data_IF_102438484854
#
_entry.id   IF_102438484854
#
_cell.length_a   1.000
_cell.length_b   1.000
_cell.length_c   1.000
_cell.angle_alpha   90.00
_cell.angle_beta   90.00
_cell.angle_gamma   90.00
#
_symmetry.space_group_name_H-M   'P 1'
#
loop_
_entity.id
_entity.type
_entity.pdbx_description
1 polymer ?
#
# COMPACT_ATOMS: atom_id res chain seq x y z
N UNK A 1 -1.43 30.35 -12.42
CA UNK A 1 -2.18 29.78 -12.80
C UNK A 1 -2.36 28.90 -14.35
N UNK A 2 -2.69 27.79 -14.48
CA UNK A 2 -2.40 26.55 -15.58
C UNK A 2 -3.54 26.97 -16.64
N UNK A 3 -3.40 27.51 -17.68
CA UNK A 3 -4.41 27.92 -19.27
C UNK A 3 -5.33 26.47 -19.15
N UNK A 4 -4.94 25.16 -19.18
CA UNK A 4 -5.69 24.48 -19.00
C UNK A 4 -6.70 23.53 -17.97
N UNK A 5 -6.48 24.49 -16.36
CA UNK A 5 -7.32 24.36 -15.84
C UNK A 5 -9.23 24.43 -15.78
N UNK A 6 -9.55 23.26 -15.81
CA UNK A 6 -11.07 23.89 -15.70
C UNK A 6 -11.80 23.08 -14.63
N UNK A 7 -12.69 24.52 -13.98
CA UNK A 7 -13.46 23.58 -12.97
C UNK A 7 -14.68 22.36 -13.56
N UNK A 8 -14.77 21.39 -12.59
CA UNK A 8 -15.80 20.43 -13.10
C UNK A 8 -17.80 20.75 -12.89
N UNK A 9 -18.44 20.80 -13.58
CA UNK A 9 -19.51 20.59 -13.26
C UNK A 9 -20.68 19.74 -13.03
N UNK A 10 -21.33 19.62 -11.89
CA UNK A 10 -21.72 18.68 -11.30
C UNK A 10 -22.72 17.54 -12.39
N UNK A 11 -22.90 17.76 -13.94
CA UNK A 11 -23.38 16.69 -14.73
C UNK A 11 -22.29 15.90 -15.26
N UNK A 12 -20.89 16.36 -15.22
CA UNK A 12 -20.08 15.57 -15.68
C UNK A 12 -19.90 14.34 -14.87
N UNK A 13 -19.83 13.14 -15.55
CA UNK A 13 -20.02 11.59 -15.44
C UNK A 13 -18.67 11.32 -14.15
N UNK A 14 -17.68 11.78 -13.84
CA UNK A 14 -16.09 12.17 -12.86
C UNK A 14 -17.00 12.64 -11.58
N UNK A 15 -18.16 13.31 -11.53
CA UNK A 15 -19.10 13.83 -10.02
C UNK A 15 -20.31 13.32 -10.06
N UNK A 16 -20.60 12.26 -10.71
CA UNK A 16 -21.41 10.71 -9.98
C UNK A 16 -21.21 10.56 -9.05
N UNK A 17 -22.38 10.38 -7.83
CA UNK A 17 -22.28 9.95 -6.71
C UNK A 17 -21.92 8.86 -6.70
N UNK A 18 -20.53 8.77 -5.60
CA UNK A 18 -19.66 7.40 -4.85
C UNK A 18 -20.21 6.87 -3.79
N UNK A 19 -20.43 5.63 -3.67
CA UNK A 19 -20.09 4.75 -2.55
C UNK A 19 -19.02 4.67 -1.41
N UNK A 20 -18.86 4.70 -0.37
CA UNK A 20 -17.76 4.24 0.29
C UNK A 20 -16.78 5.21 0.88
N UNK A 21 -15.14 5.47 0.57
CA UNK A 21 -14.45 6.54 1.38
C UNK A 21 -14.38 7.59 0.65
N UNK A 22 -14.82 7.45 -0.39
CA UNK A 22 -14.74 8.66 -1.15
C UNK A 22 -16.12 9.11 -1.66
N UNK A 23 -16.54 9.89 -1.20
CA UNK A 23 -18.12 10.46 -1.33
C UNK A 23 -17.69 11.75 -2.67
N UNK A 24 -18.28 11.90 -3.57
CA UNK A 24 -18.44 13.31 -4.70
C UNK A 24 -20.02 13.52 -4.84
N UNK A 25 -20.39 14.83 -4.82
CA UNK A 25 -21.57 15.87 -4.85
C UNK A 25 -21.63 17.10 -5.20
N UNK A 26 -22.70 17.14 -5.70
CA UNK A 26 -22.92 18.53 -5.78
C UNK A 26 -23.01 19.79 -5.18
N UNK A 27 -22.06 20.49 -4.70
CA UNK A 27 -22.53 22.16 -4.10
C UNK A 27 -23.64 22.83 -4.80
N UNK A 28 -24.54 23.03 -3.65
CA UNK A 28 -25.86 23.47 -4.44
C UNK A 28 -25.96 25.09 -4.76
N UNK A 29 -24.48 25.86 -3.83
CA UNK A 29 -24.33 27.05 -4.54
C UNK A 29 -24.28 27.39 -6.01
N UNK A 30 -22.87 26.61 -6.32
CA UNK A 30 -22.38 27.05 -7.59
C UNK A 30 -22.30 25.97 -8.55
N UNK A 31 -22.75 25.18 -8.61
CA UNK A 31 -23.53 23.51 -9.27
C UNK A 31 -22.09 23.02 -9.48
N UNK A 32 -20.59 23.03 -8.52
CA UNK A 32 -19.45 22.52 -8.98
C UNK A 32 -19.27 21.19 -8.48
N UNK A 33 -18.58 20.42 -8.95
CA UNK A 33 -18.70 19.03 -8.17
C UNK A 33 -17.64 19.09 -7.02
N UNK A 34 -18.82 18.74 -5.90
CA UNK A 34 -17.64 18.66 -4.44
C UNK A 34 -17.20 17.34 -4.41
N UNK A 35 -15.96 17.10 -3.53
CA UNK A 35 -15.45 15.66 -2.84
C UNK A 35 -15.45 15.76 -1.69
N UNK A 36 -15.22 14.65 -0.81
CA UNK A 36 -15.32 14.23 0.67
C UNK A 36 -14.90 13.15 0.48
N UNK A 37 -13.24 13.00 1.20
CA UNK A 37 -12.44 11.49 1.20
C UNK A 37 -11.92 11.26 2.99
N UNK A 38 -12.09 10.34 3.15
CA UNK A 38 -12.00 10.02 4.58
C UNK A 38 -10.86 9.17 4.77
N UNK A 39 -10.37 8.91 5.25
CA UNK A 39 -8.95 7.78 5.54
C UNK A 39 -8.86 7.00 6.45
N UNK A 40 -8.30 5.98 6.06
CA UNK A 40 -8.24 4.81 8.22
C UNK A 40 -7.76 5.08 8.96
N UNK A 41 -6.68 6.16 8.59
CA UNK A 41 -6.35 6.92 9.71
C UNK A 41 -6.94 8.10 10.89
N UNK A 42 -8.23 8.05 10.36
CA UNK A 42 -9.05 9.54 10.81
C UNK A 42 -8.80 11.05 9.76
N UNK A 43 -7.93 11.11 8.67
CA UNK A 43 -7.38 12.51 7.71
C UNK A 43 -8.67 12.22 7.45
N UNK A 44 -8.85 13.47 7.05
CA UNK A 44 -9.99 13.89 6.17
C UNK A 44 -9.60 14.58 4.94
N UNK A 45 -9.99 14.82 3.81
CA UNK A 45 -9.95 16.20 2.99
C UNK A 45 -11.29 16.48 2.39
N UNK A 46 -11.35 17.54 2.06
CA UNK A 46 -12.65 18.31 1.31
C UNK A 46 -12.20 18.94 0.20
N UNK A 47 -13.17 19.18 -0.58
CA UNK A 47 -13.34 20.41 -1.81
C UNK A 47 -13.88 20.29 -3.15
N UNK A 48 -13.47 21.16 -4.05
CA UNK A 48 -13.49 20.98 -5.24
C UNK A 48 -12.99 19.81 -6.28
N UNK A 49 -13.42 19.22 -7.57
CA UNK A 49 -13.24 18.14 -8.47
C UNK A 49 -12.74 19.62 -10.04
N UNK A 50 -11.55 19.36 -10.04
CA UNK A 50 -11.22 20.00 -11.42
C UNK A 50 -10.95 19.15 -12.34
N UNK A 51 -10.37 19.51 -13.66
CA UNK A 51 -9.29 19.11 -14.61
C UNK A 51 -8.48 19.59 -15.14
N UNK A 52 -7.20 19.27 -15.18
CA UNK A 52 -6.26 20.24 -15.99
C UNK A 52 -5.67 18.74 -17.09
N UNK A 53 -3.88 19.08 -17.16
CA UNK A 53 -3.41 18.09 -17.85
C UNK A 53 -2.69 18.38 -17.20
N UNK A 54 -1.93 16.97 -17.23
CA UNK A 54 -1.04 15.95 -16.26
C UNK A 54 -0.08 15.72 -17.25
N UNK A 55 1.47 15.59 -17.02
CA UNK A 55 2.22 15.12 -17.84
C UNK A 55 3.07 13.73 -17.17
N UNK A 56 3.53 12.67 -18.24
CA UNK A 56 4.04 11.44 -18.05
C UNK A 56 5.54 10.90 -18.67
N UNK A 57 5.86 10.47 -18.11
CA UNK A 57 7.43 10.28 -19.12
C UNK A 57 7.02 8.94 -19.71
N UNK A 58 6.96 8.71 -20.83
CA UNK A 58 6.94 8.01 -21.58
C UNK A 58 8.01 6.73 -21.28
N UNK A 59 8.04 5.20 -21.78
CA UNK A 59 9.43 4.39 -21.76
C UNK A 59 10.56 5.08 -21.77
N UNK A 60 10.09 5.70 -23.42
CA UNK A 60 11.74 6.22 -24.23
C UNK A 60 12.09 7.67 -23.43
N UNK A 61 11.78 7.64 -22.43
CA UNK A 61 12.43 9.15 -21.73
C UNK A 61 11.18 10.53 -22.56
N UNK A 62 10.08 10.10 -23.61
CA UNK A 62 9.62 11.42 -23.72
C UNK A 62 8.42 11.95 -23.32
N UNK A 63 8.17 13.32 -22.72
CA UNK A 63 7.13 13.46 -21.97
C UNK A 63 6.12 13.59 -22.70
N UNK A 64 4.57 12.64 -21.94
CA UNK A 64 3.48 12.63 -22.47
C UNK A 64 2.52 13.42 -21.88
N UNK A 65 1.90 14.61 -22.25
CA UNK A 65 0.89 15.33 -21.88
C UNK A 65 -0.53 14.42 -21.89
N UNK A 66 -1.35 14.56 -20.94
CA UNK A 66 -2.69 13.69 -21.22
C UNK A 66 -3.90 14.78 -20.28
N UNK A 67 -4.42 15.27 -20.97
CA UNK A 67 -5.40 16.21 -20.71
C UNK A 67 -6.68 15.89 -20.13
N UNK A 68 -7.43 16.65 -19.33
CA UNK A 68 -8.95 16.33 -19.13
C UNK A 68 -8.96 15.55 -17.94
N UNK A 69 -7.63 15.18 -16.66
CA UNK A 69 -7.26 14.17 -15.92
C UNK A 69 -8.21 15.03 -14.97
N UNK A 70 -8.69 14.63 -13.95
CA UNK A 70 -9.54 15.48 -13.10
C UNK A 70 -8.89 14.67 -11.44
N UNK A 71 -9.09 15.67 -10.65
CA UNK A 71 -8.20 15.66 -9.50
C UNK A 71 -9.00 16.92 -8.26
N UNK A 72 -9.02 16.04 -7.31
CA UNK A 72 -9.50 17.43 -6.00
C UNK A 72 -8.48 18.08 -5.91
N UNK A 73 -9.06 19.72 -5.71
CA UNK A 73 -8.02 20.84 -4.84
C UNK A 73 -8.91 20.62 -3.60
N UNK A 74 -8.21 20.74 -2.67
CA UNK A 74 -8.42 20.20 -1.61
C UNK A 74 -8.74 21.80 -0.29
N UNK A 75 -10.14 21.99 -0.14
CA UNK A 75 -9.97 23.22 0.16
C UNK A 75 -10.15 23.28 1.80
N UNK A 76 -10.26 21.92 2.75
CA UNK A 76 -10.14 21.30 3.97
C UNK A 76 -9.49 20.49 4.18
N UNK A 77 -8.40 20.31 4.99
CA UNK A 77 -7.46 19.05 5.18
C UNK A 77 -6.96 18.67 6.58
N UNK A 78 -7.44 17.53 7.01
CA UNK A 78 -7.07 17.45 8.28
C UNK A 78 -6.41 16.07 8.75
N UNK A 79 -5.65 15.84 9.62
CA UNK A 79 -5.05 14.50 9.93
C UNK A 79 -3.52 14.68 9.72
N UNK A 80 -3.08 13.52 8.79
CA UNK A 80 -1.61 13.12 8.67
C UNK A 80 -0.94 13.38 7.56
N UNK A 81 -1.12 14.74 6.92
CA UNK A 81 -0.69 14.97 5.56
C UNK A 81 0.24 15.82 6.29
N UNK A 82 1.53 15.52 5.38
CA UNK A 82 2.98 15.74 5.75
C UNK A 82 3.30 17.23 4.84
N UNK A 83 4.20 18.00 5.38
CA UNK A 83 4.59 19.42 4.48
C UNK A 83 5.38 19.30 3.38
N UNK A 84 5.66 18.13 3.21
CA UNK A 84 6.82 17.52 2.03
C UNK A 84 5.79 16.86 0.75
N UNK A 85 4.64 16.78 0.75
CA UNK A 85 3.61 15.82 -0.46
C UNK A 85 2.84 17.53 -0.92
N UNK A 86 2.18 17.36 -2.14
CA UNK A 86 1.22 18.51 -2.40
C UNK A 86 0.06 17.93 -2.94
N UNK A 87 -0.10 16.62 -2.69
CA UNK A 87 -1.82 15.54 -2.70
C UNK A 87 -0.73 14.16 -3.15
N UNK A 88 -2.42 13.28 -3.25
CA UNK A 88 -2.34 12.34 -3.33
C UNK A 88 -2.75 11.33 -4.26
N UNK A 89 -2.00 11.04 -5.18
CA UNK A 89 -2.25 9.98 -6.17
C UNK A 89 -2.98 8.74 -5.92
N UNK A 90 -4.40 8.64 -6.17
CA UNK A 90 -5.73 7.11 -6.00
C UNK A 90 -5.30 6.59 -7.11
N UNK A 91 -4.54 5.54 -6.67
CA UNK A 91 -4.87 4.01 -7.40
C UNK A 91 -5.63 3.09 -6.81
N UNK A 92 -6.99 3.56 -6.73
CA UNK A 92 -8.45 2.60 -6.04
C UNK A 92 -8.86 2.19 -7.52
N UNK A 93 -9.92 1.56 -7.12
CA UNK A 93 -10.93 0.73 -8.59
C UNK A 93 -12.35 1.93 -8.66
N UNK A 94 -12.00 2.79 -8.34
CA UNK A 94 -13.10 3.77 -8.59
C UNK A 94 -12.81 4.58 -9.98
N UNK A 95 -13.98 5.08 -10.52
CA UNK A 95 -13.59 5.91 -11.50
C UNK A 95 -13.10 6.99 -11.32
N UNK A 96 -12.53 7.66 -10.12
CA UNK A 96 -11.79 8.88 -10.28
C UNK A 96 -10.40 8.59 -9.93
N UNK A 97 -10.03 7.31 -9.84
CA UNK A 97 -8.67 6.77 -9.50
C UNK A 97 -7.83 7.24 -11.02
N UNK A 98 -6.54 7.23 -10.52
CA UNK A 98 -5.41 7.47 -11.83
C UNK A 98 -5.63 6.64 -13.02
N UNK A 99 -5.16 5.32 -12.60
CA UNK A 99 -5.53 4.18 -13.44
C UNK A 99 -6.56 4.07 -14.71
N UNK A 100 -8.01 4.29 -13.54
CA UNK A 100 -9.03 3.97 -13.94
C UNK A 100 -9.48 5.40 -15.70
N UNK A 101 -8.56 6.49 -15.19
CA UNK A 101 -8.77 7.86 -15.77
C UNK A 101 -8.04 7.61 -16.77
N UNK A 102 -6.68 7.35 -17.02
CA UNK A 102 -5.81 6.90 -18.09
C UNK A 102 -6.44 5.40 -18.70
N UNK A 103 -7.26 4.81 -18.22
CA UNK A 103 -7.63 3.50 -19.20
C UNK A 103 -6.80 2.54 -19.45
N UNK A 104 -6.00 2.50 -17.97
CA UNK A 104 -5.05 1.60 -18.15
C UNK A 104 -5.43 0.14 -16.85
N UNK A 105 -5.70 -1.01 -17.72
CA UNK A 105 -6.12 -2.18 -17.15
C UNK A 105 -4.98 -2.68 -16.38
N UNK A 106 -3.71 -2.51 -16.50
CA UNK A 106 -2.68 -2.75 -15.81
C UNK A 106 -1.74 -1.85 -14.73
N UNK A 107 -1.34 -1.60 -13.97
CA UNK A 107 0.07 -1.06 -13.73
C UNK A 107 0.72 -1.76 -12.27
N UNK A 108 2.17 -1.06 -12.33
CA UNK A 108 3.01 -1.73 -11.01
C UNK A 108 3.65 -0.42 -10.33
N UNK A 109 4.64 -1.26 -9.27
CA UNK A 109 5.53 -0.50 -9.12
C UNK A 109 6.80 -1.38 -8.09
N UNK A 110 7.93 -0.59 -8.12
CA UNK A 110 9.08 -1.60 -7.23
C UNK A 110 9.58 -0.53 -6.25
N UNK A 111 9.08 -0.24 -4.99
CA UNK A 111 9.37 0.52 -3.73
C UNK A 111 11.02 0.21 -3.71
N UNK A 112 11.48 1.11 -3.35
CA UNK A 112 12.99 1.09 -3.09
C UNK A 112 12.76 0.99 -1.40
N UNK A 113 14.22 0.71 -0.78
CA UNK A 113 13.97 0.82 0.63
C UNK A 113 13.69 2.11 1.39
N UNK A 114 13.16 2.14 2.78
CA UNK A 114 13.00 3.21 2.83
C UNK A 114 14.45 4.26 3.08
N UNK A 115 15.45 3.19 3.52
CA UNK A 115 17.03 3.70 4.10
C UNK A 115 17.53 4.19 2.72
N UNK A 116 17.17 4.36 1.23
CA UNK A 116 17.66 4.26 0.16
C UNK A 116 17.10 5.84 -0.14
N UNK A 117 17.82 6.21 -1.15
CA UNK A 117 17.64 7.84 -1.26
C UNK A 117 17.06 7.82 -2.70
N UNK A 118 17.53 6.68 -3.34
CA UNK A 118 16.83 6.18 -4.79
C UNK A 118 15.27 6.68 -5.03
N UNK A 119 14.61 7.11 -6.10
CA UNK A 119 13.31 7.18 -6.17
C UNK A 119 12.83 5.81 -7.02
N UNK A 120 11.60 5.54 -5.91
CA UNK A 120 11.09 4.51 -6.86
C UNK A 120 9.84 4.74 -7.62
N UNK A 121 9.88 3.54 -8.40
CA UNK A 121 9.05 3.53 -10.10
C UNK A 121 7.87 3.26 -9.93
N UNK A 122 6.81 3.88 -10.76
CA UNK A 122 5.76 3.22 -11.00
C UNK A 122 5.07 3.76 -12.07
N UNK A 123 4.71 2.49 -12.84
CA UNK A 123 4.41 2.39 -14.57
C UNK A 123 3.02 2.10 -14.57
N UNK A 124 2.60 2.96 -15.18
CA UNK A 124 1.02 2.71 -15.77
C UNK A 124 0.68 2.18 -17.02
N UNK A 125 0.15 1.20 -17.27
CA UNK A 125 0.21 0.41 -18.35
C UNK A 125 1.24 -0.66 -18.34
N UNK A 126 0.87 -1.78 -19.35
CA UNK A 126 1.77 -2.67 -19.57
C UNK A 126 3.09 -2.18 -20.37
N UNK A 127 4.63 -2.27 -19.56
CA UNK A 127 5.41 -1.70 -20.20
C UNK A 127 5.59 -2.27 -21.34
N UNK A 128 6.70 -1.76 -22.49
CA UNK A 128 7.04 -2.38 -23.86
C UNK A 128 7.72 -3.60 -23.80
N UNK A 129 8.79 -3.45 -23.11
CA UNK A 129 9.62 -4.67 -22.31
C UNK A 129 9.17 -5.38 -21.13
N UNK A 130 8.17 -5.97 -20.87
CA UNK A 130 8.14 -6.91 -19.76
C UNK A 130 9.23 -7.31 -19.41
N UNK A 131 9.80 -8.15 -20.39
CA UNK A 131 10.91 -9.11 -20.06
C UNK A 131 12.67 -8.20 -19.52
N UNK A 132 12.62 -6.99 -19.48
CA UNK A 132 13.07 -6.06 -19.12
C UNK A 132 12.97 -5.66 -17.45
N UNK A 133 11.88 -5.28 -16.97
CA UNK A 133 11.55 -5.53 -16.09
C UNK A 133 11.54 -7.07 -14.72
N UNK A 134 11.02 -8.11 -15.72
CA UNK A 134 11.63 -8.92 -15.28
C UNK A 134 12.79 -9.15 -14.96
N UNK A 135 13.88 -8.65 -15.66
CA UNK A 135 15.58 -8.83 -15.52
C UNK A 135 16.06 -8.14 -13.81
N UNK A 136 14.88 -7.31 -13.52
CA UNK A 136 15.15 -7.20 -12.17
C UNK A 136 14.39 -7.66 -10.87
N UNK A 137 14.41 -8.27 -11.08
CA UNK A 137 13.51 -9.96 -10.42
C UNK A 137 14.32 -10.85 -9.67
N UNK A 138 14.51 -11.22 -8.83
CA UNK A 138 15.33 -12.15 -7.84
C UNK A 138 14.63 -13.13 -8.07
N UNK A 139 13.11 -13.63 -8.20
CA UNK A 139 12.55 -15.10 -8.18
C UNK A 139 11.21 -14.70 -8.94
N UNK A 140 10.34 -15.72 -9.40
CA UNK A 140 9.45 -15.85 -9.83
C UNK A 140 8.47 -15.35 -9.52
N UNK A 141 7.81 -14.92 -10.43
CA UNK A 141 6.44 -13.89 -9.87
C UNK A 141 5.40 -15.31 -9.13
N UNK A 142 4.63 -14.49 -8.68
CA UNK A 142 3.75 -15.48 -8.12
C UNK A 142 2.46 -14.86 -8.07
N UNK A 143 1.43 -15.42 -8.33
CA UNK A 143 -0.01 -14.49 -8.30
C UNK A 143 -1.12 -14.89 -7.31
N UNK A 144 -1.95 -13.88 -6.67
CA UNK A 144 -3.01 -14.21 -6.41
C UNK A 144 -4.21 -14.02 -6.88
N UNK A 145 -5.67 -14.14 -6.74
CA UNK A 145 -6.57 -13.40 -7.27
C UNK A 145 -6.84 -12.23 -6.52
N UNK A 146 -7.40 -11.24 -6.70
CA UNK A 146 -7.78 -10.02 -6.05
C UNK A 146 -9.31 -9.74 -5.30
N UNK A 147 -10.13 -9.77 -4.54
CA UNK A 147 -11.44 -10.56 -3.85
C UNK A 147 -11.64 -9.22 -4.35
N UNK A 148 -13.03 -9.10 -4.97
CA UNK A 148 -14.39 -7.88 -4.93
C UNK A 148 -15.30 -7.61 -3.62
N UNK A 149 -15.06 -6.45 -2.99
CA UNK A 149 -15.76 -6.45 -1.94
C UNK A 149 -16.89 -5.67 -2.50
N UNK A 150 -18.53 -6.15 -2.47
CA UNK A 150 -19.31 -5.09 -3.20
C UNK A 150 -19.65 -3.98 -2.26
N UNK A 151 -19.06 -3.86 -0.90
CA UNK A 151 -19.46 -2.42 0.17
C UNK A 151 -18.36 -1.54 -0.43
N UNK A 152 -17.35 -1.97 -0.60
CA UNK A 152 -15.90 -1.33 -0.44
C UNK A 152 -15.54 -1.45 -1.65
N UNK A 153 -15.79 -0.83 -2.62
CA UNK A 153 -15.44 -2.10 -4.37
C UNK A 153 -13.99 -1.01 -4.86
N UNK A 154 -13.46 -0.38 -4.24
CA UNK A 154 -12.60 0.92 -4.20
C UNK A 154 -10.74 -0.01 -3.65
N UNK A 155 -10.63 -0.98 -2.81
CA UNK A 155 -9.62 -1.08 -2.53
C UNK A 155 -9.24 -2.84 -3.35
N UNK A 156 -8.10 -2.99 -3.02
CA UNK A 156 -7.47 -4.19 -3.52
C UNK A 156 -7.44 -5.00 -2.44
N UNK A 157 -8.52 -5.81 -2.54
CA UNK A 157 -8.42 -6.87 -1.41
C UNK A 157 -7.99 -8.60 -2.03
N UNK A 158 -7.14 -9.11 -0.56
CA UNK A 158 -6.50 -10.39 -0.90
C UNK A 158 -6.86 -11.49 0.03
N UNK A 159 -6.58 -12.54 -0.17
CA UNK A 159 -7.12 -13.07 0.69
C UNK A 159 -5.73 -14.07 1.29
N UNK A 160 -5.61 -13.23 3.03
CA UNK A 160 -4.60 -13.99 3.33
C UNK A 160 -5.23 -15.10 4.42
N UNK A 161 -4.41 -16.48 4.33
CA UNK A 161 -4.49 -17.83 4.66
C UNK A 161 -3.59 -18.24 5.66
N UNK A 162 -2.68 -17.44 6.17
CA UNK A 162 -1.78 -17.82 7.38
C UNK A 162 -0.29 -16.84 7.46
N UNK A 163 0.29 -16.97 8.59
CA UNK A 163 1.70 -16.53 8.35
C UNK A 163 2.75 -17.79 8.85
N UNK A 164 3.55 -17.66 8.82
CA UNK A 164 4.74 -18.48 8.94
C UNK A 164 5.81 -18.05 9.64
N UNK A 165 6.58 -18.19 10.76
CA UNK A 165 8.03 -17.98 10.91
C UNK A 165 9.09 -18.68 11.38
N UNK A 166 10.03 -18.74 11.13
CA UNK A 166 10.74 -19.75 10.22
C UNK A 166 10.02 -20.95 9.24
N UNK A 167 9.95 -22.23 10.34
CA UNK A 167 9.38 -23.24 10.32
C UNK A 167 7.97 -23.68 10.99
N UNK A 168 7.56 -22.66 11.51
CA UNK A 168 6.09 -22.27 12.51
C UNK A 168 5.18 -21.60 11.97
N UNK A 169 4.28 -22.61 11.55
CA UNK A 169 2.86 -21.71 11.04
C UNK A 169 2.47 -21.25 12.06
N UNK A 170 1.78 -20.64 12.20
CA UNK A 170 1.13 -19.57 13.36
C UNK A 170 -0.17 -20.09 13.90
N UNK A 171 -1.02 -20.40 15.03
CA UNK A 171 -1.70 -21.40 15.37
C UNK A 171 -2.81 -20.60 15.55
N UNK A 172 -3.58 -20.10 13.91
CA UNK A 172 -4.75 -19.40 14.16
C UNK A 172 -5.45 -19.76 12.81
N UNK A 173 -6.97 -19.69 12.90
CA UNK A 173 -7.79 -20.26 11.72
C UNK A 173 -8.00 -18.72 10.95
N UNK A 174 -7.78 -19.57 9.26
CA UNK A 174 -7.96 -17.91 8.05
C UNK A 174 -8.93 -17.18 8.41
N UNK A 175 -10.15 -17.20 8.92
CA UNK A 175 -11.42 -17.14 9.01
C UNK A 175 -11.18 -15.69 9.46
N UNK A 176 -10.16 -15.73 10.69
CA UNK A 176 -9.95 -14.90 11.17
C UNK A 176 -9.59 -13.24 10.07
N UNK A 177 -9.08 -13.57 8.98
CA UNK A 177 -8.82 -12.33 7.53
C UNK A 177 -9.65 -12.63 6.69
N UNK A 178 -10.48 -13.24 6.71
CA UNK A 178 -11.76 -13.26 5.64
C UNK A 178 -12.44 -12.62 5.88
N UNK A 179 -13.05 -11.55 4.42
CA UNK A 179 -14.03 -10.65 4.26
C UNK A 179 -15.25 -11.61 4.20
N UNK A 180 -16.56 -10.55 5.42
CA UNK A 180 -17.75 -11.12 5.54
C UNK A 180 -18.77 -10.46 4.55
N UNK A 181 -19.53 -11.15 5.05
CA UNK A 181 -20.63 -10.38 3.63
C UNK A 181 -21.33 -9.51 4.07
N UNK A 182 -21.15 -8.54 5.49
CA UNK A 182 -21.12 -7.31 5.65
C UNK A 182 -20.42 -6.52 4.66
N UNK A 183 -19.55 -7.03 4.62
CA UNK A 183 -18.58 -5.66 3.55
C UNK A 183 -16.98 -5.71 5.00
N UNK A 184 -17.33 -6.18 6.30
CA UNK A 184 -16.06 -6.06 7.01
C UNK A 184 -14.94 -6.96 7.19
N UNK A 185 -14.35 -6.93 7.53
CA UNK A 185 -13.03 -7.99 7.37
C UNK A 185 -12.31 -7.80 6.31
N UNK A 186 -11.43 -8.81 5.52
CA UNK A 186 -10.56 -8.92 4.85
C UNK A 186 -9.28 -8.46 4.79
N UNK A 187 -8.28 -8.72 3.74
CA UNK A 187 -6.54 -8.13 3.92
C UNK A 187 -6.66 -6.73 2.32
N UNK A 188 -6.13 -6.30 2.55
CA UNK A 188 -6.12 -4.88 1.90
C UNK A 188 -4.52 -5.06 1.76
N UNK A 189 -4.15 -5.09 0.51
CA UNK A 189 -2.63 -4.14 0.07
C UNK A 189 -2.81 -2.59 0.13
N UNK A 190 -1.92 -2.31 0.95
CA UNK A 190 -1.81 -0.74 0.38
C UNK A 190 -0.81 -0.18 0.68
N UNK A 191 -0.67 0.64 -0.11
CA UNK A 191 0.83 1.53 -0.57
C UNK A 191 1.16 2.81 0.48
N UNK A 192 -0.02 3.38 0.90
CA UNK A 192 -0.52 4.37 1.20
C UNK A 192 -0.12 3.97 3.22
N UNK A 193 -0.85 3.19 3.32
CA UNK A 193 -0.05 2.52 4.98
C UNK A 193 1.43 1.73 5.00
N UNK A 194 2.20 2.50 6.02
CA UNK A 194 3.69 2.42 6.14
C UNK A 194 3.43 0.41 6.89
N UNK A 195 3.27 0.53 8.00
CA UNK A 195 3.23 -1.06 8.63
C UNK A 195 2.12 -1.60 8.21
N UNK A 196 2.34 -3.04 8.38
CA UNK A 196 1.15 -4.21 8.05
C UNK A 196 0.58 -4.09 9.36
N UNK A 197 -1.13 -4.24 9.70
CA UNK A 197 -1.45 -3.98 10.56
C UNK A 197 -2.28 -5.35 10.49
N UNK A 198 -2.04 -6.20 11.45
CA UNK A 198 -2.91 -7.83 12.28
C UNK A 198 -3.61 -7.22 13.20
N UNK A 199 -5.01 -8.03 13.68
CA UNK A 199 -6.01 -8.15 14.53
C UNK A 199 -4.77 -8.63 16.16
N UNK A 200 -5.26 -7.83 17.07
CA UNK A 200 -4.09 -7.97 17.84
C UNK A 200 -3.88 -9.66 18.38
N UNK A 201 -4.78 -10.44 18.41
CA UNK A 201 -4.69 -11.91 18.80
C UNK A 201 -3.61 -12.37 17.76
N UNK A 202 -3.48 -12.15 16.44
CA UNK A 202 -2.77 -12.55 15.70
C UNK A 202 -1.31 -12.01 15.85
N UNK A 203 -1.15 -10.70 16.40
CA UNK A 203 -0.10 -10.36 16.57
C UNK A 203 0.86 -10.49 17.60
N UNK A 204 0.13 -10.82 18.67
CA UNK A 204 0.47 -11.17 20.05
C UNK A 204 1.55 -12.41 19.62
N UNK A 205 0.11 -13.45 18.63
CA UNK A 205 1.20 -14.91 18.85
C UNK A 205 2.83 -14.93 17.56
N UNK A 206 2.40 -13.62 16.95
CA UNK A 206 3.88 -13.22 16.28
C UNK A 206 4.86 -12.95 16.44
N UNK A 207 4.86 -11.72 17.74
CA UNK A 207 5.77 -11.25 18.45
C UNK A 207 6.05 -12.60 19.48
N UNK A 208 4.97 -13.57 20.30
CA UNK A 208 5.76 -14.83 20.72
C UNK A 208 6.50 -15.63 19.83
N UNK A 209 6.31 -15.65 18.84
CA UNK A 209 6.96 -16.90 17.89
C UNK A 209 8.66 -16.59 17.09
N UNK A 210 8.43 -14.78 16.76
CA UNK A 210 9.54 -14.45 16.76
C UNK A 210 10.36 -14.28 17.89
N UNK A 211 10.01 -13.73 19.03
CA UNK A 211 10.88 -13.68 20.21
C UNK A 211 11.33 -14.78 20.51
N UNK A 212 10.64 -16.25 20.32
CA UNK A 212 10.61 -17.51 20.89
C UNK A 212 11.79 -18.04 19.35
N UNK A 213 12.42 -17.65 18.47
CA UNK A 213 13.21 -17.58 17.29
C UNK A 213 14.90 -16.80 16.95
N UNK A 214 14.70 -15.87 17.86
CA UNK A 214 15.22 -14.80 17.80
C UNK A 214 16.49 -14.77 18.77
N UNK A 215 17.81 -14.29 18.40
CA UNK A 215 18.56 -14.99 19.27
C UNK A 215 19.21 -13.79 20.21
N UNK A 216 18.48 -12.60 19.67
CA UNK A 216 18.95 -11.39 20.66
C UNK A 216 17.94 -10.96 21.39
N UNK A 217 18.63 -10.24 22.73
CA UNK A 217 17.72 -9.52 23.60
C UNK A 217 16.88 -8.43 23.22
N UNK A 218 16.03 -8.53 23.54
CA UNK A 218 14.49 -7.92 23.36
C UNK A 218 14.62 -6.23 23.94
N UNK A 219 14.45 -5.41 23.63
CA UNK A 219 14.53 -4.40 23.94
C UNK A 219 13.14 -3.31 23.35
N UNK A 220 12.16 -3.40 24.27
CA UNK A 220 10.74 -2.74 24.19
C UNK A 220 9.72 -2.13 25.14
N UNK A 221 9.17 -1.41 25.06
CA UNK A 221 8.51 -0.78 26.20
C UNK A 221 9.84 0.41 26.65
N UNK A 222 9.79 0.70 25.95
CA UNK A 222 11.26 2.13 26.10
C UNK A 222 10.64 3.40 25.83
N UNK A 223 10.98 4.47 26.07
CA UNK A 223 10.62 5.70 25.96
C UNK A 223 10.82 6.07 24.20
N UNK A 224 11.82 5.20 23.62
CA UNK A 224 12.08 5.64 22.51
C UNK A 224 11.72 4.60 21.51
N UNK A 225 11.21 3.67 21.66
CA UNK A 225 10.61 2.19 20.91
C UNK A 225 9.03 2.02 20.67
N UNK A 226 8.98 2.65 22.27
CA UNK A 226 7.20 2.60 22.06
C UNK A 226 6.56 1.11 22.44
N UNK A 227 5.79 1.01 22.46
CA UNK A 227 5.29 -0.74 22.12
C UNK A 227 5.41 -1.27 20.78
N UNK A 228 6.85 -1.13 19.97
CA UNK A 228 7.15 -1.81 18.72
C UNK A 228 8.16 -2.81 19.34
N UNK A 229 7.43 -4.24 19.07
CA UNK A 229 8.95 -5.37 19.24
C UNK A 229 10.01 -5.16 18.73
N UNK A 230 11.30 -4.67 19.69
CA UNK A 230 12.01 -4.73 19.10
C UNK A 230 13.48 -5.12 20.06
N UNK A 231 15.21 -5.29 19.56
CA UNK A 231 16.11 -5.99 19.92
C UNK A 231 17.00 -5.73 19.75
N UNK A 232 18.23 -5.16 20.61
CA UNK A 232 19.12 -4.93 20.74
C UNK A 232 20.65 -5.61 19.62
N UNK A 233 21.22 -4.84 19.05
CA UNK A 233 21.49 -5.16 17.85
C UNK A 233 22.93 -5.28 18.63
N UNK A 234 23.84 -6.96 17.82
CA UNK A 234 25.16 -6.84 18.33
C UNK A 234 26.17 -5.36 18.00
N UNK A 235 27.37 -5.12 18.56
CA UNK A 235 28.25 -4.42 18.41
C UNK A 235 29.17 -4.63 17.12
N UNK A 236 29.19 -3.62 16.23
CA UNK A 236 30.23 -3.96 15.01
C UNK A 236 29.61 -4.65 13.91
N UNK A 237 28.38 -3.85 13.74
CA UNK A 237 27.65 -3.73 12.50
C UNK A 237 27.45 -4.92 11.26
N UNK A 238 27.38 -6.33 12.16
CA UNK A 238 27.04 -7.64 11.23
C UNK A 238 25.78 -7.86 11.17
N UNK A 239 25.51 -8.02 9.73
CA UNK A 239 24.10 -8.26 9.23
C UNK A 239 23.54 -9.58 10.68
N UNK A 240 22.48 -9.36 11.07
CA UNK A 240 21.71 -10.02 12.22
C UNK A 240 20.69 -10.75 11.20
N UNK A 241 21.16 -12.19 11.15
CA UNK A 241 19.65 -12.78 10.71
C UNK A 241 18.45 -13.38 11.47
N UNK A 242 17.56 -12.84 10.63
CA UNK A 242 15.91 -12.77 11.31
C UNK A 242 15.12 -14.25 10.88
N UNK A 243 14.48 -14.88 11.69
CA UNK A 243 13.72 -16.01 11.34
C UNK A 243 12.78 -15.23 10.24
N UNK A 244 12.47 -16.29 8.81
CA UNK A 244 12.05 -16.32 8.21
C UNK A 244 10.69 -15.86 8.17
N UNK A 245 9.94 -14.75 7.60
CA UNK A 245 8.52 -14.40 7.44
C UNK A 245 7.79 -14.73 6.56
N UNK A 246 6.70 -15.44 6.41
CA UNK A 246 6.01 -15.64 5.36
C UNK A 246 4.42 -15.75 5.30
N UNK A 247 3.72 -14.34 4.39
CA UNK A 247 2.68 -14.39 4.34
C UNK A 247 2.36 -15.51 3.14
N UNK A 248 1.14 -16.23 3.52
CA UNK A 248 0.59 -17.21 2.93
C UNK A 248 -0.82 -16.90 2.53
N UNK A 249 -0.51 -16.21 1.07
CA UNK A 249 -2.00 -15.43 0.26
C UNK A 249 -2.76 -17.06 -0.52
N UNK A 250 -3.85 -16.61 -0.78
CA UNK A 250 -4.40 -17.93 -1.48
C UNK A 250 -4.04 -18.28 -2.88
N UNK A 251 -2.92 -19.08 -3.57
CA UNK A 251 -2.39 -19.31 -4.46
C UNK A 251 -0.93 -18.75 -4.47
N UNK A 252 -0.35 -18.30 -3.58
CA UNK A 252 0.86 -17.86 -3.54
C UNK A 252 1.68 -16.99 -2.07
N UNK A 253 2.99 -17.56 -2.07
CA UNK A 253 3.62 -17.32 -0.78
C UNK A 253 4.59 -16.01 -0.37
N UNK A 254 4.01 -15.00 0.05
CA UNK A 254 4.70 -13.56 0.05
C UNK A 254 6.07 -13.57 0.79
N UNK A 255 6.75 -14.39 0.33
CA UNK A 255 8.28 -14.87 1.29
C UNK A 255 9.02 -12.87 1.36
N UNK A 256 8.42 -12.41 2.58
CA UNK A 256 9.34 -11.06 2.60
C UNK A 256 10.82 -11.27 3.32
N UNK A 257 11.94 -10.74 2.29
CA UNK A 257 13.03 -10.27 2.90
C UNK A 257 13.23 -9.56 4.43
N UNK A 258 14.22 -9.95 4.87
CA UNK A 258 14.33 -9.43 6.35
C UNK A 258 13.82 -7.70 6.43
N UNK A 259 14.46 -6.99 5.36
CA UNK A 259 14.07 -5.39 5.54
C UNK A 259 12.66 -5.03 5.45
N UNK A 260 11.89 -6.01 4.73
CA UNK A 260 10.60 -5.62 4.80
C UNK A 260 9.64 -5.96 6.14
N UNK A 261 10.48 -6.40 7.05
CA UNK A 261 9.77 -6.34 8.29
C UNK A 261 10.90 -6.06 9.52
N UNK A 262 12.11 -5.81 9.55
CA UNK A 262 12.67 -5.55 10.71
C UNK A 262 13.73 -4.73 9.77
N UNK A 263 13.72 -3.03 10.77
CA UNK A 263 14.28 -2.13 10.30
C UNK A 263 15.13 -1.89 11.43
N UNK A 264 16.36 -1.42 11.03
CA UNK A 264 17.53 -1.23 11.90
C UNK A 264 17.77 0.74 12.29
N UNK A 265 17.63 0.89 13.51
CA UNK A 265 17.74 1.83 13.73
C UNK A 265 19.32 2.14 14.51
N UNK A 266 19.76 3.15 13.75
CA UNK A 266 20.94 3.42 13.99
C UNK A 266 21.57 4.32 15.14
N UNK A 267 21.10 4.96 15.46
CA UNK A 267 21.18 6.12 16.86
C UNK A 267 21.08 5.17 18.11
N UNK A 268 19.75 4.62 18.27
CA UNK A 268 19.44 3.64 19.17
C UNK A 268 19.89 2.40 19.17
N UNK A 269 20.88 1.67 18.27
CA UNK A 269 21.59 0.75 18.17
C UNK A 269 20.35 -0.70 18.08
N UNK A 270 19.09 -0.42 17.70
CA UNK A 270 17.93 -1.80 17.85
C UNK A 270 17.59 -1.46 16.43
N UNK A 271 16.91 -2.90 16.65
CA UNK A 271 15.91 -3.44 15.43
C UNK A 271 14.49 -3.65 15.43
N UNK A 272 13.32 -2.74 15.11
CA UNK A 272 12.50 -2.76 15.08
C UNK A 272 11.57 -3.76 14.09
N UNK A 273 10.58 -4.46 14.86
CA UNK A 273 9.34 -5.24 13.86
C UNK A 273 8.69 -4.20 12.70
N UNK A 274 8.62 -4.22 11.74
CA UNK A 274 7.95 -3.12 11.13
C UNK A 274 6.05 -3.52 10.55
N UNK A 275 5.75 -4.35 11.66
CA UNK A 275 4.61 -4.84 11.99
C UNK A 275 3.82 -4.40 13.20
N UNK A 276 2.42 -4.14 13.32
CA UNK A 276 1.87 -3.58 14.53
C UNK A 276 0.52 -4.67 14.51
N UNK A 277 -0.46 -4.76 16.02
CA UNK A 277 -1.53 -5.22 15.90
C UNK A 277 -2.14 -3.80 16.79
N UNK A 278 -3.53 -4.20 16.10
CA UNK A 278 -4.69 -3.40 16.52
C UNK A 278 -6.15 -4.21 17.10
N UNK A 279 -6.31 -3.41 18.48
CA UNK A 279 -7.80 -4.34 19.14
C UNK A 279 -9.15 -3.95 18.06
N UNK A 280 -9.02 -2.78 17.50
CA UNK A 280 -10.06 -2.45 16.75
C UNK A 280 -10.20 -2.57 15.24
N UNK A 281 -9.10 -3.29 14.80
CA UNK A 281 -8.99 -3.38 13.36
C UNK A 281 -10.43 -4.57 12.67
N UNK A 282 -10.41 -4.15 11.57
CA UNK A 282 -12.01 -4.44 11.21
C UNK A 282 -11.37 -4.85 9.65
N UNK A 283 -9.92 -4.69 9.73
CA UNK A 283 -9.35 -5.62 8.20
C UNK A 283 -7.68 -5.62 8.70
N UNK A 284 -7.65 -5.97 7.74
CA UNK A 284 -6.08 -6.46 7.45
C UNK A 284 -5.15 -5.51 6.37
N UNK A 285 -3.99 -4.85 6.74
CA UNK A 285 -3.49 -3.89 6.16
C UNK A 285 -1.91 -4.82 6.13
N UNK A 286 -1.81 -4.56 4.49
CA UNK A 286 -0.36 -5.10 3.98
C UNK A 286 0.25 -4.01 3.85
N UNK A 287 0.88 -3.12 4.73
CA UNK A 287 1.70 -2.07 4.28
C UNK A 287 2.99 -1.67 3.48
N UNK A 288 3.63 -0.55 2.91
CA UNK A 288 4.13 -0.50 1.98
C UNK A 288 5.74 -0.94 2.42
N UNK A 289 5.98 -1.10 3.80
CA UNK A 289 7.38 -1.87 4.65
C UNK A 289 7.33 -3.21 3.81
N UNK A 290 5.90 -4.13 3.92
CA UNK A 290 6.32 -5.27 3.43
C UNK A 290 6.23 -5.63 1.92
N UNK A 291 6.03 -4.30 0.95
CA UNK A 291 6.09 -4.22 -0.44
C UNK A 291 7.83 -3.82 -1.15
N UNK A 292 8.12 -3.35 -0.22
CA UNK A 292 9.93 -2.72 -0.77
C UNK A 292 10.30 -3.87 -1.24
N UNK A 293 11.43 -3.53 -1.91
CA UNK A 293 12.14 -4.51 -3.05
C UNK A 293 11.34 -5.91 -3.57
N UNK A 294 10.18 -5.76 -3.82
CA UNK A 294 9.20 -6.19 -4.54
C UNK A 294 8.59 -6.04 -5.63
N UNK A 295 8.37 -6.20 -7.00
CA UNK A 295 7.53 -5.83 -8.03
C UNK A 295 6.47 -5.96 -7.74
N UNK A 296 5.71 -5.25 -7.36
CA UNK A 296 4.30 -5.35 -7.61
C UNK A 296 3.65 -4.97 -8.52
N UNK A 297 2.70 -5.52 -9.13
CA UNK A 297 1.72 -5.86 -10.81
C UNK A 297 0.27 -5.92 -10.00
N UNK A 298 -0.38 -4.82 -10.41
CA UNK A 298 -2.00 -4.90 -10.35
C UNK A 298 -2.57 -5.26 -11.62
N UNK A 299 -2.85 -5.83 -11.99
CA UNK A 299 -3.77 -6.95 -13.29
C UNK A 299 -5.38 -6.61 -13.13
N UNK A 300 -5.36 -5.53 -13.18
CA UNK A 300 -6.96 -4.86 -13.18
C UNK A 300 -8.49 -5.69 -13.57
N UNK A 301 -7.34 -5.91 -15.06
CA UNK A 301 -8.67 -6.97 -15.83
C UNK A 301 -9.05 -7.94 -15.69
N UNK A 302 -7.21 -8.43 -15.19
CA UNK A 302 -7.91 -10.21 -15.30
C UNK A 302 -7.99 -10.37 -13.35
N UNK A 303 -8.56 -9.25 -12.29
CA UNK A 303 -8.73 -9.78 -11.19
C UNK A 303 -7.60 -10.31 -10.49
N UNK A 304 -6.21 -9.91 -10.60
CA UNK A 304 -4.98 -10.75 -9.96
C UNK A 304 -3.72 -9.69 -9.58
N UNK A 305 -3.36 -9.97 -8.67
CA UNK A 305 -2.23 -8.74 -8.05
C UNK A 305 -0.75 -10.54 -8.04
N UNK A 306 -0.05 -9.68 -8.81
CA UNK A 306 1.41 -10.75 -8.79
C UNK A 306 2.36 -9.73 -8.76
N UNK A 307 2.88 -10.31 -7.86
CA UNK A 307 4.40 -9.84 -7.14
C UNK A 307 5.81 -10.75 -7.26
N UNK A 308 6.79 -10.57 -7.38
CA UNK A 308 8.18 -11.01 -7.28
C UNK A 308 9.37 -10.18 -5.86
N UNK A 309 10.11 -10.65 -5.28
CA UNK A 309 11.09 -10.35 -5.00
C UNK A 309 12.12 -9.36 -6.52
N UNK A 310 12.55 -8.31 -5.98
CA UNK A 310 13.29 -7.32 -6.85
C UNK A 310 14.25 -6.73 -6.66
N UNK A 311 14.92 -5.74 -7.51
CA UNK A 311 16.23 -4.84 -6.65
C UNK A 311 15.49 -3.51 -7.18
N UNK A 312 14.57 -3.36 -6.53
CA UNK A 312 14.00 -1.63 -7.05
C UNK A 312 14.89 -0.30 -7.22
N UNK A 313 15.67 -0.27 -6.70
CA UNK A 313 17.12 0.06 -6.62
C UNK A 313 17.94 0.29 -8.28
N UNK A 314 17.48 -0.50 -8.73
CA UNK A 314 17.88 -0.68 -10.25
C UNK A 314 17.32 -0.64 -11.48
N UNK A 315 15.73 -0.77 -10.68
CA UNK A 315 14.83 0.08 -12.02
C UNK A 315 14.96 1.50 -12.49
#
# INVERSE_FOLDING_TARGET
MSSTFKAVACPDPICRPSSGVSVSACAMENFQCFYLCSYGDRSITAGHIFKDTFTFMSPNGVPVAVSELAFGCGDYNTGLFVSNESGIAGFGRGPQSLPSQLKVGRFSYCLTLVTESKSSVVILGTPPDPDGLRAHTTGPFQSTPIIYNPLIPTFYYLSLEGITVGKTRLPFDKSVFALKKDGSGGTVIDSGTSLTTLPEAVFELLQEELVAQFPLPRYDNTPEVGDRLCFRRPKGGKQVPVPKLILHLAGADMDLPRDNYFVEEPDSGVMCLQINGAEDTTMVLIGNFQQQNMHVVYDVENNKLLFAPAQCDKL
#
